data_IF_798129782445
#
_entry.id   IF_798129782445
#
_cell.length_a   1.000
_cell.length_b   1.000
_cell.length_c   1.000
_cell.angle_alpha   90.00
_cell.angle_beta   90.00
_cell.angle_gamma   90.00
#
_symmetry.space_group_name_H-M   'P 1'
#
loop_
_entity.id
_entity.type
_entity.pdbx_description
1 polymer ?
#
# COMPACT_ATOMS: atom_id res chain seq x y z
N UNK A 1 -23.79 -8.62 -40.45
CA UNK A 1 -23.59 -7.41 -38.50
C UNK A 1 -22.24 -8.56 -38.15
N UNK A 2 -21.37 -7.66 -37.65
CA UNK A 2 -20.42 -8.31 -36.57
C UNK A 2 -20.62 -7.79 -35.11
N UNK A 3 -20.83 -8.83 -34.83
CA UNK A 3 -21.56 -8.34 -32.64
C UNK A 3 -20.25 -8.14 -32.51
N UNK A 4 -20.04 -6.74 -31.32
CA UNK A 4 -19.15 -7.10 -30.60
C UNK A 4 -19.26 -8.16 -28.92
N UNK A 5 -18.58 -8.91 -28.35
CA UNK A 5 -18.53 -9.58 -26.86
C UNK A 5 -17.39 -9.14 -26.37
N UNK A 6 -18.25 -8.26 -25.25
CA UNK A 6 -16.70 -7.89 -23.86
C UNK A 6 -16.55 -9.03 -23.28
N UNK A 7 -15.32 -9.68 -23.00
CA UNK A 7 -15.25 -10.77 -22.09
C UNK A 7 -15.16 -10.38 -20.90
N UNK A 8 -14.86 -8.99 -20.50
CA UNK A 8 -14.80 -8.75 -19.32
C UNK A 8 -16.36 -8.92 -18.67
N UNK A 9 -17.35 -8.01 -19.24
CA UNK A 9 -18.52 -8.04 -18.50
C UNK A 9 -19.41 -9.28 -19.57
N UNK A 10 -19.24 -9.95 -20.24
CA UNK A 10 -19.82 -11.44 -20.64
C UNK A 10 -21.29 -11.14 -21.45
N UNK A 11 -20.96 -10.06 -21.57
CA UNK A 11 -22.36 -9.31 -22.95
C UNK A 11 -21.81 -8.80 -24.07
N UNK A 12 -23.07 -9.74 -25.37
CA UNK A 12 -23.05 -8.97 -26.57
C UNK A 12 -23.23 -7.61 -26.65
N UNK A 13 -22.86 -6.94 -27.51
CA UNK A 13 -23.42 -5.45 -27.64
C UNK A 13 -24.44 -5.49 -29.46
N UNK A 14 -25.59 -4.81 -29.05
CA UNK A 14 -26.42 -4.61 -29.97
C UNK A 14 -26.29 -4.36 -31.54
N UNK A 15 -24.69 -3.57 -31.88
CA UNK A 15 -24.71 -2.97 -33.04
C UNK A 15 -23.18 -2.40 -32.16
N UNK A 16 -22.30 -2.83 -33.42
CA UNK A 16 -20.49 -2.88 -33.30
C UNK A 16 -20.02 -1.70 -34.05
N UNK A 17 -20.91 -0.44 -33.87
CA UNK A 17 -19.99 0.77 -34.08
C UNK A 17 -19.12 1.14 -33.12
N UNK A 18 -17.75 2.37 -33.92
CA UNK A 18 -16.97 2.79 -33.04
C UNK A 18 -17.40 3.79 -31.59
N UNK A 19 -19.11 4.41 -31.99
CA UNK A 19 -19.31 5.23 -30.58
C UNK A 19 -19.68 4.54 -29.95
N UNK A 20 -20.42 3.52 -30.16
CA UNK A 20 -21.16 2.37 -29.21
C UNK A 20 -20.01 1.47 -28.26
N UNK A 21 -18.94 0.93 -29.19
CA UNK A 21 -17.87 0.52 -28.80
C UNK A 21 -16.65 1.11 -27.43
N UNK A 22 -16.99 2.84 -27.75
CA UNK A 22 -16.28 3.72 -26.67
C UNK A 22 -17.08 3.73 -25.91
N UNK A 23 -18.19 4.21 -26.04
CA UNK A 23 -18.97 4.31 -24.84
C UNK A 23 -19.55 2.97 -23.74
N UNK A 24 -19.66 1.70 -24.25
CA UNK A 24 -19.32 0.58 -23.52
C UNK A 24 -17.84 0.63 -22.76
N UNK A 25 -16.83 0.67 -23.61
CA UNK A 25 -15.56 0.37 -22.60
C UNK A 25 -15.22 1.95 -21.75
N UNK A 26 -15.98 3.05 -22.38
CA UNK A 26 -15.81 3.95 -20.79
C UNK A 26 -16.73 3.87 -19.80
N UNK A 27 -17.69 2.65 -19.95
CA UNK A 27 -18.62 2.63 -19.01
C UNK A 27 -18.28 2.14 -17.59
N UNK A 28 -18.82 3.18 -16.46
CA UNK A 28 -18.63 2.71 -15.05
C UNK A 28 -18.47 0.85 -14.85
N UNK A 29 -19.43 0.44 -15.27
CA UNK A 29 -19.71 -0.97 -15.05
C UNK A 29 -18.22 -2.14 -15.59
N UNK A 30 -18.00 -1.62 -17.08
CA UNK A 30 -16.68 -2.07 -17.67
C UNK A 30 -15.90 -1.58 -16.69
N UNK A 31 -15.40 -0.58 -16.49
CA UNK A 31 -14.04 -0.07 -16.07
C UNK A 31 -14.00 -0.93 -14.48
N UNK A 32 -15.40 -1.31 -13.74
CA UNK A 32 -15.17 -1.53 -12.44
C UNK A 32 -14.59 -3.13 -12.60
N UNK A 33 -15.14 -3.96 -13.34
CA UNK A 33 -14.72 -5.31 -13.70
C UNK A 33 -13.70 -5.91 -14.39
N UNK A 34 -13.29 -4.64 -15.40
CA UNK A 34 -11.49 -4.28 -16.04
C UNK A 34 -10.68 -4.44 -14.82
N UNK A 35 -11.14 -3.75 -13.54
CA UNK A 35 -10.37 -3.38 -12.53
C UNK A 35 -10.49 -4.39 -11.68
N UNK A 36 -10.72 -4.84 -11.32
CA UNK A 36 -11.19 -6.45 -10.31
C UNK A 36 -10.67 -7.57 -11.10
N UNK A 37 -10.90 -7.28 -12.19
CA UNK A 37 -10.23 -8.83 -13.13
C UNK A 37 -8.79 -8.21 -12.89
N UNK A 38 -8.16 -7.25 -12.83
CA UNK A 38 -6.48 -7.52 -13.25
C UNK A 38 -6.12 -7.29 -11.64
N UNK A 39 -6.48 -6.44 -10.74
CA UNK A 39 -6.38 -6.55 -9.45
C UNK A 39 -6.44 -8.32 -9.01
N UNK A 40 -7.54 -9.12 -8.88
CA UNK A 40 -7.52 -10.50 -9.08
C UNK A 40 -6.45 -11.15 -9.29
N UNK A 41 -6.09 -11.08 -10.54
CA UNK A 41 -4.65 -11.90 -11.69
C UNK A 41 -3.96 -11.21 -11.02
N UNK A 42 -3.32 -10.13 -10.32
CA UNK A 42 -2.23 -9.75 -9.75
C UNK A 42 -2.12 -10.07 -8.53
N UNK A 43 -3.08 -10.49 -7.59
CA UNK A 43 -3.03 -11.02 -6.64
C UNK A 43 -2.70 -12.52 -6.59
N UNK A 44 -3.38 -13.61 -7.93
CA UNK A 44 -3.06 -14.62 -7.50
C UNK A 44 -1.73 -15.29 -8.44
N UNK A 45 -1.08 -14.28 -8.98
CA UNK A 45 0.15 -14.45 -9.66
C UNK A 45 1.27 -14.11 -8.90
N UNK A 46 1.04 -13.06 -7.37
CA UNK A 46 1.79 -13.43 -6.42
C UNK A 46 2.09 -14.56 -5.13
N UNK A 47 0.22 -15.35 -5.74
CA UNK A 47 0.42 -16.46 -4.71
C UNK A 47 0.63 -17.35 -5.12
N UNK A 48 0.52 -17.63 -6.77
CA UNK A 48 1.50 -18.73 -7.10
C UNK A 48 2.98 -18.74 -7.53
N UNK A 49 3.51 -17.61 -6.87
CA UNK A 49 5.11 -17.51 -6.37
C UNK A 49 6.22 -18.64 -6.36
N UNK A 50 5.27 -20.46 -6.38
CA UNK A 50 6.00 -21.14 -6.88
C UNK A 50 7.15 -22.12 -6.03
N UNK A 51 6.26 -23.11 -5.39
CA UNK A 51 7.38 -23.62 -4.59
C UNK A 51 8.28 -24.15 -5.81
N UNK A 52 9.75 -24.16 -5.68
CA UNK A 52 10.54 -24.87 -6.75
C UNK A 52 9.90 -26.45 -6.46
N UNK A 53 9.91 -27.71 -7.10
CA UNK A 53 9.79 -28.72 -7.17
C UNK A 53 11.17 -29.13 -7.11
N UNK A 54 11.58 -29.39 -5.51
CA UNK A 54 13.27 -30.01 -5.32
C UNK A 54 12.64 -31.24 -5.34
N UNK A 55 13.76 -31.55 -6.70
CA UNK A 55 14.13 -32.82 -6.95
C UNK A 55 14.91 -33.42 -5.94
N UNK A 56 14.63 -34.40 -4.77
CA UNK A 56 15.16 -34.71 -3.78
C UNK A 56 16.48 -36.15 -4.47
N UNK A 57 17.83 -35.25 -4.17
CA UNK A 57 18.36 -36.10 -4.32
C UNK A 57 18.73 -37.02 -3.42
N UNK A 58 18.41 -38.72 -3.82
CA UNK A 58 19.04 -39.71 -3.19
C UNK A 58 20.22 -38.83 -2.33
N UNK A 59 20.65 -39.16 -0.82
CA UNK A 59 22.22 -38.84 -0.66
C UNK A 59 22.33 -40.16 -0.25
N UNK A 60 23.26 -40.43 -1.97
CA UNK A 60 24.17 -42.16 -1.61
C UNK A 60 24.92 -41.85 -0.42
N UNK A 61 24.20 -43.13 0.60
CA UNK A 61 25.59 -43.47 1.73
C UNK A 61 27.08 -44.12 1.13
N UNK A 62 27.85 -42.68 1.57
CA UNK A 62 29.32 -43.47 1.20
C UNK A 62 29.29 -44.10 2.23
N UNK A 63 29.64 -45.36 2.21
CA UNK A 63 30.11 -46.41 3.11
C UNK A 63 30.66 -45.91 4.22
N UNK A 64 31.39 -45.94 5.26
CA UNK A 64 32.12 -45.70 6.22
C UNK A 64 33.62 -46.16 5.35
N UNK A 65 34.50 -45.15 4.99
CA UNK A 65 35.86 -45.41 4.55
C UNK A 65 36.54 -44.19 3.84
N UNK A 66 37.60 -43.23 4.25
CA UNK A 66 38.59 -42.41 3.52
C UNK A 66 37.87 -41.36 2.53
N UNK A 67 37.75 -40.34 2.65
CA UNK A 67 39.40 -39.47 2.91
C UNK A 67 38.96 -38.43 3.15
N UNK A 68 39.88 -37.61 4.33
CA UNK A 68 39.81 -35.90 4.71
C UNK A 68 39.91 -34.92 3.76
N UNK A 69 38.75 -34.27 3.56
CA UNK A 69 38.64 -32.96 3.29
C UNK A 69 37.84 -32.22 4.68
N UNK A 70 37.99 -31.27 5.01
CA UNK A 70 37.88 -30.59 6.39
C UNK A 70 36.64 -29.80 5.54
N UNK A 71 35.15 -30.13 5.51
CA UNK A 71 34.22 -29.36 5.59
C UNK A 71 33.58 -29.84 7.21
N UNK A 72 34.07 -29.10 8.52
CA UNK A 72 33.53 -29.61 9.68
C UNK A 72 31.91 -28.95 9.63
N UNK A 73 30.88 -29.61 8.92
CA UNK A 73 29.27 -29.61 9.57
C UNK A 73 29.34 -30.52 10.29
N UNK A 74 29.04 -29.84 12.05
CA UNK A 74 28.61 -30.66 13.40
C UNK A 74 28.05 -32.01 13.17
N UNK A 75 28.38 -32.92 13.33
CA UNK A 75 27.48 -34.08 13.57
C UNK A 75 26.87 -33.99 14.82
N UNK A 76 27.18 -32.91 15.82
CA UNK A 76 26.56 -33.07 16.83
C UNK A 76 25.71 -31.62 17.19
N UNK A 77 25.03 -30.81 16.19
CA UNK A 77 24.40 -29.85 15.83
C UNK A 77 23.29 -29.93 16.93
N UNK A 78 22.93 -29.57 17.96
CA UNK A 78 21.63 -29.80 18.87
C UNK A 78 20.18 -29.61 17.94
N UNK A 79 19.60 -30.48 18.34
CA UNK A 79 18.23 -30.54 17.39
C UNK A 79 17.35 -29.03 17.84
N UNK A 80 17.17 -28.21 16.76
CA UNK A 80 16.43 -27.11 16.52
C UNK A 80 15.09 -27.22 16.95
N UNK A 81 14.31 -26.81 17.67
CA UNK A 81 12.80 -26.88 18.20
C UNK A 81 12.31 -25.77 17.01
N UNK A 82 11.54 -26.84 15.95
CA UNK A 82 10.53 -25.79 15.28
C UNK A 82 9.52 -25.08 15.74
N UNK A 83 9.02 -23.74 15.93
CA UNK A 83 8.02 -22.97 16.42
C UNK A 83 7.00 -23.33 15.42
N UNK A 84 5.96 -23.56 15.47
CA UNK A 84 4.98 -23.40 14.94
C UNK A 84 3.15 -23.17 15.62
N UNK A 85 3.33 -21.49 15.08
CA UNK A 85 2.04 -20.72 15.85
C UNK A 85 0.42 -21.19 15.38
N UNK A 86 -0.37 -21.38 16.29
CA UNK A 86 -1.75 -21.65 15.59
C UNK A 86 -2.07 -21.08 14.89
N UNK A 87 -3.23 -21.49 13.85
CA UNK A 87 -4.37 -21.36 12.96
C UNK A 87 -4.72 -19.83 13.26
N UNK A 88 -5.29 -19.45 14.52
CA UNK A 88 -5.56 -18.09 15.03
C UNK A 88 -4.31 -17.00 14.70
N UNK A 89 -3.49 -17.57 15.39
CA UNK A 89 -2.08 -16.81 15.36
C UNK A 89 -1.71 -16.23 13.65
N UNK A 90 -1.41 -17.01 12.91
CA UNK A 90 -1.12 -17.12 11.75
C UNK A 90 -2.30 -16.64 10.74
N UNK A 91 -3.32 -16.31 10.92
CA UNK A 91 -4.55 -15.60 10.63
C UNK A 91 -4.38 -14.29 10.73
N UNK A 92 -4.39 -13.59 11.71
CA UNK A 92 -4.05 -12.83 12.46
C UNK A 92 -2.87 -11.95 11.46
N UNK A 93 -1.33 -12.86 11.71
CA UNK A 93 -0.02 -12.17 11.24
C UNK A 93 -0.48 -11.76 9.74
N UNK A 94 -1.64 -12.60 8.77
CA UNK A 94 -1.04 -12.52 7.58
C UNK A 94 -1.80 -10.87 7.20
N UNK A 95 -3.30 -10.77 8.01
CA UNK A 95 -4.41 -9.84 7.93
C UNK A 95 -3.34 -8.59 8.27
N UNK A 96 -2.74 -8.13 9.35
CA UNK A 96 -1.73 -6.98 9.79
C UNK A 96 -0.79 -6.52 8.51
N UNK A 97 -0.20 -7.91 7.76
CA UNK A 97 1.34 -7.18 6.97
C UNK A 97 0.23 -6.33 5.90
N UNK A 98 -0.46 -6.68 4.80
CA UNK A 98 -1.77 -6.22 4.23
C UNK A 98 -1.63 -4.60 4.48
N UNK A 99 -1.49 -3.85 5.70
CA UNK A 99 -2.31 -2.52 5.99
C UNK A 99 -0.90 -1.87 6.53
N UNK A 100 0.15 -2.27 6.48
CA UNK A 100 1.75 -1.49 6.41
C UNK A 100 1.97 -1.14 5.59
N UNK A 101 0.99 -0.67 4.26
CA UNK A 101 1.74 -0.13 3.28
C UNK A 101 1.51 1.39 3.60
N UNK A 102 3.05 1.82 3.86
CA UNK A 102 3.24 3.17 4.06
C UNK A 102 2.56 4.48 3.30
N UNK A 103 1.66 4.97 3.93
CA UNK A 103 0.93 6.34 3.39
C UNK A 103 2.55 6.49 3.16
N UNK A 104 2.27 7.37 1.49
CA UNK A 104 3.63 8.11 1.26
C UNK A 104 3.49 9.59 1.96
N UNK A 105 3.98 9.68 3.27
CA UNK A 105 4.43 10.85 4.21
C UNK A 105 5.12 12.30 2.97
N UNK A 106 4.53 12.89 2.39
CA UNK A 106 5.06 13.92 1.48
C UNK A 106 6.15 15.51 2.48
N UNK A 107 7.00 14.64 3.28
CA UNK A 107 7.23 15.53 4.10
C UNK A 107 8.20 16.55 3.76
N UNK A 108 8.11 17.23 2.18
CA UNK A 108 8.77 17.72 1.39
C UNK A 108 7.68 19.07 1.39
N UNK A 109 6.22 18.67 0.82
CA UNK A 109 5.34 19.05 0.26
C UNK A 109 4.82 20.12 1.63
N UNK A 110 4.93 19.35 2.84
CA UNK A 110 4.45 20.01 3.91
C UNK A 110 5.75 20.88 4.55
N UNK A 111 6.98 21.06 4.42
CA UNK A 111 8.10 21.39 4.78
C UNK A 111 8.12 22.89 4.09
N UNK A 112 7.76 22.84 1.96
CA UNK A 112 7.65 23.90 1.14
C UNK A 112 6.37 24.86 1.14
N UNK A 113 4.91 24.04 1.69
CA UNK A 113 3.84 24.97 1.77
C UNK A 113 3.84 26.13 2.28
N UNK A 114 3.95 27.48 1.48
CA UNK A 114 4.15 28.44 1.31
C UNK A 114 5.23 29.38 0.97
N UNK A 115 5.86 28.78 0.49
CA UNK A 115 7.04 29.16 -0.25
C UNK A 115 7.05 29.87 -1.66
N UNK A 116 7.51 30.74 -2.41
CA UNK A 116 7.36 31.31 -2.92
C UNK A 116 7.59 30.20 -4.09
N UNK A 117 6.81 30.44 -5.18
CA UNK A 117 6.61 28.82 -5.92
C UNK A 117 6.37 27.69 -5.83
N UNK A 118 5.87 27.63 -4.84
CA UNK A 118 5.09 26.18 -4.30
C UNK A 118 4.41 25.97 -5.24
N UNK A 119 2.89 26.44 -5.88
CA UNK A 119 2.47 26.28 -6.37
C UNK A 119 2.49 26.04 -7.62
N UNK A 120 3.86 25.95 -8.64
CA UNK A 120 4.28 26.19 -9.51
C UNK A 120 4.94 24.14 -9.72
N UNK A 121 5.34 23.56 -8.45
CA UNK A 121 6.29 22.17 -8.36
C UNK A 121 5.43 21.73 -7.88
N UNK A 122 4.68 22.01 -6.57
CA UNK A 122 3.86 21.19 -6.14
C UNK A 122 2.53 20.36 -6.11
N UNK A 123 1.69 21.83 -6.83
CA UNK A 123 0.70 21.50 -7.48
C UNK A 123 0.67 20.93 -8.47
N UNK A 124 0.21 19.68 -8.37
CA UNK A 124 0.41 18.89 -10.18
C UNK A 124 -0.24 19.25 -10.99
N UNK A 125 -2.04 19.66 -10.95
CA UNK A 125 -2.34 20.81 -11.79
C UNK A 125 -1.82 21.75 -12.64
N UNK A 126 -1.19 22.14 -11.80
CA UNK A 126 0.05 24.07 -12.14
C UNK A 126 1.46 23.38 -12.42
N UNK A 127 1.62 22.10 -12.89
CA UNK A 127 2.92 21.94 -13.34
C UNK A 127 3.12 21.69 -14.86
N UNK A 128 4.20 21.88 -15.51
CA UNK A 128 4.15 22.53 -16.47
C UNK A 128 4.87 20.91 -17.66
N UNK A 129 5.02 20.29 -16.88
CA UNK A 129 4.53 18.40 -17.39
C UNK A 129 3.39 17.76 -17.53
N UNK A 130 2.63 17.79 -16.32
CA UNK A 130 1.58 17.09 -15.96
C UNK A 130 0.46 17.77 -16.14
N UNK A 131 0.42 18.81 -15.81
CA UNK A 131 -0.74 20.24 -15.53
C UNK A 131 -1.76 20.00 -17.05
N UNK A 132 -1.05 19.93 -17.98
CA UNK A 132 -2.48 19.73 -18.94
C UNK A 132 -3.08 18.31 -19.11
N UNK A 133 -1.74 17.17 -18.88
CA UNK A 133 -2.48 15.58 -18.74
C UNK A 133 -3.57 16.08 -17.66
N UNK A 134 -3.17 15.98 -16.55
CA UNK A 134 -4.27 16.78 -15.50
C UNK A 134 -5.32 17.30 -15.83
N UNK A 135 -5.76 17.99 -16.23
CA UNK A 135 -7.01 19.01 -16.50
C UNK A 135 -7.72 18.08 -17.65
N UNK A 136 -7.01 17.60 -18.81
CA UNK A 136 -7.83 16.79 -19.66
C UNK A 136 -8.36 15.58 -19.03
N UNK A 137 -7.48 15.06 -18.65
CA UNK A 137 -8.27 13.54 -17.73
C UNK A 137 -8.98 13.49 -16.52
N UNK A 138 -9.39 14.69 -16.26
CA UNK A 138 -10.30 15.27 -15.74
C UNK A 138 -11.81 14.26 -15.91
N UNK A 139 -12.35 13.33 -15.24
CA UNK A 139 -13.49 12.90 -15.96
C UNK A 139 -14.79 13.82 -16.10
N UNK A 140 -15.88 13.64 -17.07
CA UNK A 140 -17.09 14.53 -16.70
C UNK A 140 -17.91 13.95 -15.66
N UNK A 141 -18.29 15.10 -15.00
CA UNK A 141 -18.59 15.08 -13.90
C UNK A 141 -20.25 15.42 -14.32
N UNK A 142 -20.85 14.12 -14.86
CA UNK A 142 -22.38 14.45 -15.37
C UNK A 142 -23.38 13.87 -14.35
N UNK A 143 -22.84 13.77 -12.81
CA UNK A 143 -23.48 13.41 -12.16
C UNK A 143 -23.46 14.15 -10.75
N UNK A 144 -24.67 14.82 -10.39
CA UNK A 144 -25.20 15.99 -9.28
C UNK A 144 -24.16 15.54 -8.33
N UNK A 145 -22.75 15.33 -8.19
CA UNK A 145 -22.06 15.36 -6.64
C UNK A 145 -21.65 16.38 -6.42
N UNK A 146 -22.36 17.09 -5.14
CA UNK A 146 -22.33 18.11 -5.07
C UNK A 146 -20.97 18.14 -4.28
N UNK A 147 -20.02 18.83 -4.70
CA UNK A 147 -18.31 18.78 -4.04
C UNK A 147 -18.88 19.95 -3.00
N UNK A 148 -18.70 19.61 -1.78
CA UNK A 148 -18.29 21.02 -0.95
C UNK A 148 -16.98 21.64 -1.18
N UNK A 149 -17.07 23.01 -1.99
CA UNK A 149 -16.25 23.29 -2.40
C UNK A 149 -15.19 24.01 -1.43
N UNK A 150 -13.95 23.11 -1.20
CA UNK A 150 -13.05 23.75 -0.13
C UNK A 150 -12.84 25.12 0.00
N UNK A 151 -13.17 26.20 0.82
CA UNK A 151 -13.22 27.98 0.55
C UNK A 151 -11.73 27.68 -0.12
N UNK A 152 -11.49 29.11 -0.58
CA UNK A 152 -10.19 29.70 -0.74
C UNK A 152 -9.81 29.93 -0.02
N UNK A 153 -8.03 29.36 -0.40
CA UNK A 153 -7.05 29.77 0.42
C UNK A 153 -6.67 30.90 1.04
N UNK A 154 -7.57 31.35 2.08
CA UNK A 154 -7.28 32.42 3.12
C UNK A 154 -5.73 32.06 3.38
N UNK A 155 -5.19 32.94 3.13
CA UNK A 155 -3.27 32.99 4.06
C UNK A 155 -3.70 33.84 5.77
N UNK A 156 -3.75 32.35 6.34
CA UNK A 156 -3.47 32.12 7.56
C UNK A 156 -2.21 31.51 7.78
N UNK A 157 -1.27 32.20 8.55
CA UNK A 157 -0.23 31.99 9.28
C UNK A 157 -0.43 30.99 10.22
N UNK A 158 -0.48 29.46 9.95
CA UNK A 158 -0.41 28.53 10.58
C UNK A 158 0.71 27.56 10.43
N UNK A 159 1.62 28.06 11.22
CA UNK A 159 3.06 27.63 11.25
C UNK A 159 2.92 26.05 11.96
N UNK A 160 2.26 25.01 11.64
CA UNK A 160 1.88 23.84 12.24
C UNK A 160 3.56 22.81 12.35
N UNK A 161 3.40 22.74 13.54
CA UNK A 161 4.87 21.40 13.71
C UNK A 161 4.44 20.29 12.92
N UNK A 162 6.04 20.14 12.64
CA UNK A 162 5.75 18.39 11.41
C UNK A 162 5.52 17.27 12.62
N UNK A 163 5.22 16.54 12.10
CA UNK A 163 5.18 15.19 13.00
C UNK A 163 6.24 14.58 13.20
N UNK A 164 6.22 13.58 14.31
CA UNK A 164 7.24 13.60 15.35
C UNK A 164 7.83 12.05 13.78
N UNK A 165 8.88 11.90 14.25
CA UNK A 165 9.18 10.78 12.95
C UNK A 165 8.86 9.49 13.26
N UNK A 166 7.90 8.67 12.12
CA UNK A 166 7.19 7.41 12.63
C UNK A 166 8.57 6.27 13.37
N UNK A 167 8.52 5.45 14.53
CA UNK A 167 9.06 4.71 14.97
C UNK A 167 8.65 3.48 14.64
N UNK A 168 9.47 2.09 14.51
CA UNK A 168 8.64 1.04 14.60
C UNK A 168 8.25 0.31 16.26
N UNK A 169 7.70 -0.69 15.77
CA UNK A 169 7.50 -1.03 17.23
C UNK A 169 8.22 -1.55 18.11
N UNK A 170 10.02 -1.55 18.03
CA UNK A 170 10.76 -1.78 19.38
C UNK A 170 10.95 -0.32 20.50
N UNK A 171 10.21 -0.05 20.58
CA UNK A 171 9.79 1.26 21.38
C UNK A 171 9.98 1.07 22.53
N UNK A 172 10.80 0.54 22.98
CA UNK A 172 11.57 0.14 24.31
C UNK A 172 12.79 0.87 24.51
N UNK A 173 13.29 1.48 23.53
CA UNK A 173 14.31 2.10 23.94
C UNK A 173 14.83 3.53 24.22
N UNK A 174 13.68 4.53 23.95
CA UNK A 174 13.26 6.08 23.88
C UNK A 174 14.14 6.32 25.42
N UNK A 175 14.93 6.89 25.62
CA UNK A 175 15.73 7.89 26.70
C UNK A 175 14.91 9.40 26.59
N UNK A 176 14.25 9.66 27.28
CA UNK A 176 14.00 10.91 27.89
C UNK A 176 15.14 11.98 28.44
N UNK A 177 15.46 12.84 27.65
CA UNK A 177 16.77 13.77 28.09
C UNK A 177 15.70 15.26 28.47
N UNK A 178 15.07 15.24 28.20
CA UNK A 178 14.17 16.98 28.48
C UNK A 178 13.10 16.81 29.15
N UNK A 179 12.92 17.76 30.22
CA UNK A 179 11.13 17.94 30.48
C UNK A 179 10.77 18.42 29.33
N UNK A 180 9.53 17.67 28.69
CA UNK A 180 8.62 18.94 27.81
C UNK A 180 7.50 18.80 28.71
N UNK A 181 6.54 19.96 28.94
CA UNK A 181 5.16 20.19 29.95
C UNK A 181 4.12 19.98 29.26
N UNK A 182 4.00 20.11 27.78
CA UNK A 182 2.74 19.48 26.85
C UNK A 182 2.77 18.23 26.74
N UNK A 183 3.94 17.48 27.08
CA UNK A 183 3.40 16.04 27.47
C UNK A 183 2.59 15.81 28.48
N UNK A 184 2.87 16.59 30.03
CA UNK A 184 2.07 16.01 30.93
C UNK A 184 0.35 16.67 31.07
N UNK A 185 0.33 17.62 29.98
CA UNK A 185 -1.41 18.38 29.61
C UNK A 185 -1.40 17.04 28.78
N UNK A 186 -1.43 16.50 28.06
CA UNK A 186 -1.55 15.10 27.24
C UNK A 186 -1.95 14.08 28.35
N UNK A 187 -1.49 13.75 29.39
CA UNK A 187 -1.68 12.60 30.00
C UNK A 187 -2.69 12.87 30.88
N UNK A 188 -2.34 14.19 31.52
CA UNK A 188 -3.70 14.57 32.29
C UNK A 188 -5.32 14.78 31.46
N UNK A 189 -5.09 14.61 30.04
CA UNK A 189 -6.55 14.75 28.72
C UNK A 189 -6.50 13.52 28.80
N UNK A 190 -5.95 12.18 28.47
CA UNK A 190 -6.19 11.07 28.68
C UNK A 190 -6.89 10.59 29.47
N UNK A 191 -6.25 10.76 30.86
CA UNK A 191 -6.76 10.27 32.14
C UNK A 191 -8.17 10.60 32.20
N UNK A 192 -8.72 12.11 32.01
CA UNK A 192 -9.35 12.74 31.90
C UNK A 192 -10.55 12.05 31.04
N UNK A 193 -10.40 11.46 29.82
CA UNK A 193 -11.23 11.20 29.06
C UNK A 193 -11.35 9.83 28.88
N UNK A 194 -10.33 9.01 30.07
CA UNK A 194 -10.58 7.52 30.57
C UNK A 194 -11.80 7.65 31.79
N UNK A 195 -11.95 8.67 32.41
CA UNK A 195 -12.94 8.79 33.59
C UNK A 195 -14.19 9.27 33.21
N UNK A 196 -14.10 9.48 32.38
CA UNK A 196 -16.03 10.06 31.77
C UNK A 196 -16.60 9.40 30.59
N UNK A 197 -15.81 8.30 30.21
CA UNK A 197 -16.63 7.24 29.53
C UNK A 197 -16.86 5.88 30.89
#
# INVERSE_FOLDING_TARGET
>A
MPRFYCLYCKSYLTHDTASVRKSHLLGKNHIRLVADYFKNKAANEQSNRGENKKKKKKKKKKSSKSSKILTTEPRDAPRSVIHCPTNRKKRMLRNTKDKDVLNDFNALDAIYKGSPGYERIFKPENRMDIGHLLKVSKQPQRGNIHHNSAPRPTFTEDTTLLPPPRTLAWSTTYSMKYHDPSLLQKSIKHTIRHLKN
#
